data_IF_542943508596
#
_entry.id   IF_542943508596
#
_cell.length_a   1.000
_cell.length_b   1.000
_cell.length_c   1.000
_cell.angle_alpha   90.00
_cell.angle_beta   90.00
_cell.angle_gamma   90.00
#
_symmetry.space_group_name_H-M   'P 1'
#
loop_
_entity.id
_entity.type
_entity.pdbx_description
1 polymer ?
#
# COMPACT_ATOMS: atom_id res chain seq x y z
N UNK A 1 -40.08 -24.40 40.89
CA UNK A 1 -39.48 -23.00 40.26
C UNK A 1 -38.82 -23.22 38.88
N UNK A 2 -38.99 -22.96 37.29
CA UNK A 2 -38.62 -23.60 36.35
C UNK A 2 -36.83 -22.80 36.11
N UNK A 3 -35.94 -23.31 35.11
CA UNK A 3 -34.73 -23.03 35.15
C UNK A 3 -34.57 -22.24 34.06
N UNK A 4 -33.78 -21.15 34.58
CA UNK A 4 -33.31 -19.91 33.27
C UNK A 4 -32.11 -20.31 32.64
N UNK A 5 -32.41 -20.96 31.36
CA UNK A 5 -31.10 -20.69 30.25
C UNK A 5 -30.49 -19.59 29.77
N UNK A 6 -29.44 -19.92 29.79
CA UNK A 6 -28.61 -19.15 29.53
C UNK A 6 -28.53 -19.04 27.88
N UNK A 7 -28.72 -17.96 27.05
CA UNK A 7 -29.11 -17.87 25.99
C UNK A 7 -27.54 -17.41 25.19
N UNK A 8 -26.95 -18.08 24.41
CA UNK A 8 -25.75 -18.33 24.21
C UNK A 8 -25.77 -17.42 22.38
N UNK A 9 -25.09 -16.01 23.06
CA UNK A 9 -25.34 -14.16 21.95
C UNK A 9 -24.32 -15.34 20.35
N UNK A 10 -25.24 -16.03 19.64
CA UNK A 10 -23.99 -16.55 18.58
C UNK A 10 -23.71 -14.98 17.28
N UNK A 11 -22.81 -14.61 17.56
CA UNK A 11 -22.18 -13.39 16.73
C UNK A 11 -22.41 -14.55 15.37
N UNK A 12 -22.47 -13.30 14.28
CA UNK A 12 -22.42 -13.49 13.22
C UNK A 12 -21.28 -13.53 12.27
N UNK A 13 -20.83 -14.20 11.16
CA UNK A 13 -19.58 -14.72 11.00
C UNK A 13 -19.38 -13.56 9.90
N UNK A 14 -18.04 -13.41 9.82
CA UNK A 14 -17.19 -12.18 9.25
C UNK A 14 -17.59 -12.34 7.68
N UNK A 15 -18.53 -11.43 7.36
CA UNK A 15 -18.59 -11.20 6.22
C UNK A 15 -17.09 -11.71 4.89
N UNK A 16 -17.26 -12.50 4.04
CA UNK A 16 -16.22 -13.28 3.78
C UNK A 16 -15.68 -12.05 2.28
N UNK A 17 -14.76 -11.37 2.82
CA UNK A 17 -14.03 -9.77 2.00
C UNK A 17 -14.02 -10.78 0.24
N UNK A 18 -14.51 -10.61 -0.39
CA UNK A 18 -14.42 -10.45 -1.80
C UNK A 18 -12.84 -9.87 -2.41
N UNK A 19 -11.92 -10.33 -2.51
CA UNK A 19 -10.73 -9.98 -2.91
C UNK A 19 -11.19 -8.92 -3.92
N UNK A 20 -10.84 -7.69 -4.30
CA UNK A 20 -10.74 -7.35 -5.18
C UNK A 20 -9.83 -7.11 -5.92
N UNK A 21 -9.21 -8.03 -6.87
CA UNK A 21 -7.87 -8.45 -7.06
C UNK A 21 -7.74 -7.70 -8.46
N UNK A 22 -7.53 -6.70 -8.10
CA UNK A 22 -6.89 -5.66 -9.09
C UNK A 22 -5.50 -5.12 -8.75
N UNK A 23 -4.60 -6.25 -9.68
CA UNK A 23 -3.23 -5.87 -9.77
C UNK A 23 -3.42 -5.86 -11.10
N UNK A 24 -2.60 -4.37 -11.71
CA UNK A 24 -2.57 -3.91 -12.83
C UNK A 24 -1.34 -4.69 -13.06
N UNK A 25 -0.94 -5.46 -13.78
CA UNK A 25 0.51 -6.40 -14.83
C UNK A 25 0.52 -5.51 -16.16
N UNK A 26 1.68 -5.25 -15.94
CA UNK A 26 2.51 -4.83 -16.81
C UNK A 26 2.11 -3.59 -18.18
N UNK A 27 3.47 -2.95 -18.17
CA UNK A 27 3.43 -1.46 -18.89
C UNK A 27 2.38 -1.74 -20.32
N UNK A 28 1.92 -0.52 -20.72
CA UNK A 28 1.08 -0.58 -22.42
C UNK A 28 1.93 -0.44 -23.27
N UNK A 29 1.49 -1.54 -24.32
CA UNK A 29 2.80 -1.33 -25.42
C UNK A 29 1.85 0.37 -26.62
N UNK A 30 3.56 0.53 -26.90
CA UNK A 30 3.17 1.47 -27.87
C UNK A 30 2.13 1.25 -28.74
N UNK A 31 1.27 2.39 -29.63
CA UNK A 31 0.61 2.02 -30.83
C UNK A 31 -1.12 0.93 -30.47
N UNK A 32 -1.99 1.94 -29.83
CA UNK A 32 -3.23 1.57 -30.46
C UNK A 32 -4.38 3.06 -29.93
N UNK A 33 -4.58 3.85 -30.71
CA UNK A 33 -5.89 5.00 -30.67
C UNK A 33 -6.93 3.91 -30.99
N UNK A 34 -7.31 3.74 -30.30
CA UNK A 34 -8.35 2.82 -30.23
C UNK A 34 -9.99 4.00 -29.84
N UNK A 35 -10.48 4.13 -30.95
CA UNK A 35 -11.75 4.92 -31.06
C UNK A 35 -12.42 4.13 -29.84
N UNK A 36 -12.73 4.66 -28.33
CA UNK A 36 -13.72 3.60 -28.14
C UNK A 36 -15.14 4.20 -27.69
N UNK A 37 -15.82 3.02 -28.61
CA UNK A 37 -17.60 3.61 -28.76
C UNK A 37 -18.54 3.33 -27.16
N UNK A 38 -18.80 4.38 -26.88
CA UNK A 38 -19.08 5.29 -25.74
C UNK A 38 -20.82 4.44 -25.45
N UNK A 39 -20.81 3.30 -26.07
CA UNK A 39 -22.67 2.05 -25.50
C UNK A 39 -22.07 1.29 -24.74
N UNK A 40 -22.16 1.41 -23.27
CA UNK A 40 -22.43 0.93 -22.49
C UNK A 40 -21.66 0.00 -21.57
N UNK A 41 -20.36 0.32 -21.08
CA UNK A 41 -19.47 -0.29 -20.06
C UNK A 41 -20.52 -0.05 -18.07
N UNK A 42 -20.70 -0.80 -17.52
CA UNK A 42 -20.90 -0.02 -16.53
C UNK A 42 -19.60 0.53 -16.02
N UNK A 43 -19.74 1.58 -15.71
CA UNK A 43 -18.92 2.28 -14.72
C UNK A 43 -18.26 1.59 -13.69
N UNK A 44 -17.07 1.24 -13.50
CA UNK A 44 -17.13 0.70 -11.91
C UNK A 44 -17.27 0.55 -10.75
N UNK A 45 -18.00 1.67 -10.73
CA UNK A 45 -18.75 2.29 -9.62
C UNK A 45 -20.44 2.86 -9.43
N UNK A 46 -20.61 2.71 -10.53
CA UNK A 46 -22.18 2.90 -10.59
C UNK A 46 -23.14 2.73 -9.43
N UNK A 47 -23.85 3.39 -9.05
CA UNK A 47 -24.89 2.45 -7.53
C UNK A 47 -23.46 2.61 -6.48
N UNK A 48 -22.36 2.79 -6.40
CA UNK A 48 -22.10 2.91 -4.86
C UNK A 48 -21.74 4.03 -4.23
N UNK A 49 -22.25 4.41 -2.89
CA UNK A 49 -21.68 5.68 -2.47
C UNK A 49 -20.32 6.28 -2.69
N UNK A 50 -19.95 7.27 -3.21
CA UNK A 50 -19.16 8.05 -3.65
C UNK A 50 -18.75 8.82 -2.37
N UNK A 51 -17.49 9.20 -2.24
CA UNK A 51 -16.53 10.45 -1.18
C UNK A 51 -16.20 10.98 -2.35
N UNK A 52 -15.90 12.61 -1.46
CA UNK A 52 -14.77 13.27 -1.90
C UNK A 52 -13.64 13.74 -1.15
N UNK A 53 -12.56 12.94 -2.00
CA UNK A 53 -11.39 13.37 -1.09
C UNK A 53 -9.83 14.09 -1.84
N UNK A 54 -9.04 14.55 -1.51
CA UNK A 54 -7.78 14.90 -2.05
C UNK A 54 -7.09 14.09 -2.41
N UNK A 55 -6.44 14.65 -3.76
CA UNK A 55 -5.51 14.22 -4.54
C UNK A 55 -4.44 13.77 -3.97
N UNK A 56 -3.77 14.96 -3.07
CA UNK A 56 -2.54 14.88 -2.27
C UNK A 56 -3.54 15.47 -1.14
N UNK A 57 -3.36 14.87 0.26
CA UNK A 57 -3.82 14.67 1.29
C UNK A 57 -3.10 16.29 2.00
N UNK A 58 -4.27 16.75 2.94
CA UNK A 58 -3.69 18.07 3.54
C UNK A 58 -2.81 18.04 4.41
N UNK A 59 -2.67 16.84 5.37
CA UNK A 59 -1.41 16.11 6.16
C UNK A 59 0.01 16.26 5.02
N UNK A 60 0.42 16.04 4.02
CA UNK A 60 1.50 16.21 3.51
C UNK A 60 1.20 17.44 2.05
N UNK A 61 0.21 18.96 2.94
CA UNK A 61 0.51 19.98 2.19
C UNK A 61 -0.62 20.00 0.92
N UNK A 62 -1.07 19.49 1.21
CA UNK A 62 -2.41 19.40 0.08
C UNK A 62 -3.11 20.52 -0.13
N UNK A 63 -3.59 21.54 -1.13
CA UNK A 63 -4.16 22.72 -1.08
C UNK A 63 -5.95 22.46 -1.13
N UNK A 64 -6.58 22.58 -0.52
CA UNK A 64 -8.36 22.35 -0.08
C UNK A 64 -9.01 22.91 -1.58
N UNK A 65 -8.56 23.01 -2.55
CA UNK A 65 -8.95 23.46 -4.12
C UNK A 65 -9.55 22.40 -5.06
N UNK A 66 -10.61 22.65 -5.31
CA UNK A 66 -11.32 21.96 -6.34
C UNK A 66 -10.22 21.28 -7.66
N UNK A 67 -9.43 21.46 -7.52
CA UNK A 67 -8.40 20.71 -8.62
C UNK A 67 -7.54 19.70 -8.19
N UNK A 68 -7.51 19.83 -6.70
CA UNK A 68 -6.74 18.85 -5.89
C UNK A 68 -8.17 17.68 -5.59
N UNK A 69 -9.58 17.82 -5.88
CA UNK A 69 -10.35 17.33 -5.10
C UNK A 69 -10.96 15.74 -6.31
N UNK A 70 -10.83 14.91 -5.77
CA UNK A 70 -11.31 13.59 -6.62
C UNK A 70 -12.37 12.92 -5.97
N UNK A 71 -13.62 12.68 -6.77
CA UNK A 71 -14.52 11.87 -6.40
C UNK A 71 -13.84 10.14 -6.90
N UNK A 72 -14.00 9.37 -5.64
CA UNK A 72 -14.01 8.25 -5.14
C UNK A 72 -15.18 7.25 -4.68
N UNK A 73 -15.25 5.89 -5.39
CA UNK A 73 -16.05 4.98 -4.30
C UNK A 73 -15.76 4.46 -2.84
N UNK A 74 -16.19 3.90 -2.14
CA UNK A 74 -15.81 3.60 -0.60
C UNK A 74 -14.47 2.75 -0.46
N UNK A 75 -14.49 1.72 -1.67
CA UNK A 75 -13.86 0.82 -1.24
C UNK A 75 -12.00 1.79 -2.09
N UNK A 76 -12.11 2.25 -3.03
CA UNK A 76 -11.21 3.22 -4.01
C UNK A 76 -10.79 4.30 -3.07
N UNK A 77 -11.20 4.45 -2.23
CA UNK A 77 -11.20 5.81 -0.64
C UNK A 77 -10.72 5.08 0.29
N UNK A 78 -10.72 3.89 0.75
CA UNK A 78 -10.35 3.38 1.73
C UNK A 78 -8.98 2.84 1.65
N UNK A 79 -8.60 2.19 0.69
CA UNK A 79 -7.75 2.15 -0.47
C UNK A 79 -6.65 3.19 -0.12
N UNK A 80 -6.98 4.31 -0.89
CA UNK A 80 -6.36 5.35 -1.18
C UNK A 80 -6.02 5.83 0.58
N UNK A 81 -7.18 5.57 1.50
CA UNK A 81 -6.66 6.14 2.81
C UNK A 81 -5.73 5.39 3.35
N UNK A 82 -5.57 4.50 3.25
CA UNK A 82 -4.81 3.54 3.64
C UNK A 82 -3.09 3.51 3.23
N UNK A 83 -3.62 3.78 2.15
CA UNK A 83 -1.52 4.42 1.34
C UNK A 83 -0.93 5.80 1.60
N UNK A 84 -2.39 6.87 1.91
CA UNK A 84 -1.78 8.17 2.46
C UNK A 84 -1.39 7.85 4.07
N UNK A 85 -1.91 7.23 4.59
CA UNK A 85 -1.77 7.48 6.19
C UNK A 85 -0.32 6.36 6.34
N UNK A 86 0.28 5.23 5.13
CA UNK A 86 1.60 5.00 5.33
C UNK A 86 2.57 6.55 4.85
N UNK A 87 2.50 7.11 3.79
CA UNK A 87 2.67 8.19 3.36
C UNK A 87 3.10 9.47 4.47
N UNK A 88 2.36 9.51 5.34
CA UNK A 88 1.99 10.58 6.49
C UNK A 88 2.50 10.09 7.78
N UNK A 89 2.31 9.25 8.32
CA UNK A 89 3.51 8.57 8.67
C UNK A 89 4.95 8.88 8.56
N UNK A 90 5.45 8.56 7.39
CA UNK A 90 6.97 8.37 7.00
C UNK A 90 7.30 10.01 7.01
N UNK A 91 6.38 10.81 5.90
CA UNK A 91 6.66 11.99 6.99
C UNK A 91 6.96 12.62 8.26
N UNK A 92 6.33 12.51 9.26
CA UNK A 92 6.01 12.60 10.10
C UNK A 92 7.66 11.62 11.03
N UNK A 93 7.53 10.78 10.73
CA UNK A 93 9.01 10.34 11.31
C UNK A 93 10.35 11.05 10.88
N UNK A 94 10.19 11.16 9.75
CA UNK A 94 11.52 12.22 8.96
C UNK A 94 11.44 13.19 9.51
N UNK A 95 10.11 14.35 9.59
CA UNK A 95 9.94 15.54 9.97
C UNK A 95 10.68 15.34 11.62
N UNK A 96 10.01 14.38 12.60
CA UNK A 96 10.66 14.15 13.80
C UNK A 96 12.28 13.44 13.85
N UNK A 97 12.90 12.75 13.16
CA UNK A 97 13.94 12.62 12.98
C UNK A 97 14.85 13.77 12.45
N UNK A 98 14.45 14.69 11.74
CA UNK A 98 15.13 16.53 11.39
C UNK A 98 15.37 17.45 12.55
N UNK A 99 13.88 17.28 13.50
CA UNK A 99 14.00 17.68 14.82
C UNK A 99 14.59 17.32 15.72
N UNK A 100 15.17 16.12 15.48
CA UNK A 100 16.31 15.37 16.58
C UNK A 100 15.28 14.30 17.64
N UNK A 101 14.24 14.86 17.58
CA UNK A 101 13.11 13.63 18.45
C UNK A 101 13.31 12.36 18.16
N UNK A 102 13.38 11.91 19.21
CA UNK A 102 13.43 10.57 19.45
C UNK A 102 12.35 9.81 20.28
N UNK A 103 12.07 9.07 19.70
CA UNK A 103 11.19 7.68 20.81
C UNK A 103 11.79 7.69 22.05
N UNK A 104 11.43 7.80 23.51
CA UNK A 104 12.71 7.46 24.63
C UNK A 104 12.23 6.20 24.81
N UNK A 105 11.13 5.29 24.48
CA UNK A 105 11.08 3.90 24.58
C UNK A 105 11.50 2.61 23.48
N UNK A 106 11.85 3.68 22.37
CA UNK A 106 12.66 2.98 20.63
C UNK A 106 14.03 2.70 21.99
N UNK A 107 14.23 0.80 22.15
CA UNK A 107 15.17 0.43 22.39
C UNK A 107 15.97 0.35 21.37
N UNK A 108 17.63 0.78 21.18
CA UNK A 108 18.03 0.49 20.03
C UNK A 108 18.58 -1.18 19.39
N UNK A 109 18.76 -1.54 19.11
CA UNK A 109 19.24 -3.04 18.82
C UNK A 109 20.37 -2.61 19.35
N UNK A 110 21.07 -4.21 20.27
CA UNK A 110 22.26 -4.01 20.83
C UNK A 110 22.98 -4.14 19.92
N UNK A 111 23.91 -3.43 19.50
CA UNK A 111 25.23 -3.22 18.89
C UNK A 111 26.21 -4.37 19.17
N UNK A 112 26.75 -5.20 18.91
CA UNK A 112 27.42 -6.66 19.22
C UNK A 112 26.76 -8.07 19.52
N UNK A 113 25.15 -7.90 19.80
CA UNK A 113 24.74 -8.68 20.61
C UNK A 113 24.29 -9.85 18.99
N UNK A 114 25.00 -10.86 19.08
CA UNK A 114 24.43 -11.96 18.02
C UNK A 114 22.91 -11.75 17.79
N UNK A 115 22.48 -11.71 16.72
CA UNK A 115 20.91 -11.74 16.70
C UNK A 115 20.44 -13.82 17.01
N UNK A 116 19.40 -13.93 17.50
CA UNK A 116 19.20 -15.01 18.35
C UNK A 116 19.31 -16.17 16.73
N UNK A 117 19.49 -17.03 16.22
CA UNK A 117 20.01 -17.74 15.16
C UNK A 117 18.98 -18.80 14.91
N UNK A 118 18.21 -17.88 13.90
CA UNK A 118 17.47 -18.12 12.72
C UNK A 118 17.13 -19.61 12.49
N UNK A 119 16.41 -20.30 11.94
CA UNK A 119 16.05 -21.75 11.48
C UNK A 119 17.38 -21.65 10.16
N UNK A 120 18.35 -22.01 9.61
CA UNK A 120 19.08 -22.26 8.69
C UNK A 120 18.46 -22.04 7.25
N UNK A 121 18.89 -20.71 6.32
CA UNK A 121 18.26 -20.79 5.41
C UNK A 121 18.18 -22.45 4.09
N UNK A 122 17.63 -23.04 4.04
CA UNK A 122 17.74 -24.31 3.05
C UNK A 122 18.52 -24.09 1.81
N UNK A 123 19.94 -24.48 2.36
CA UNK A 123 20.50 -25.24 1.04
C UNK A 123 19.45 -24.68 -0.01
N UNK A 124 20.83 -23.58 -1.22
CA UNK A 124 19.92 -23.79 -2.65
C UNK A 124 20.23 -25.00 -3.13
N UNK A 125 19.32 -26.11 -3.67
CA UNK A 125 19.49 -27.46 -4.25
C UNK A 125 18.95 -27.26 -5.35
N UNK A 126 18.68 -25.81 -6.23
CA UNK A 126 18.47 -25.59 -7.77
C UNK A 126 19.37 -24.64 -7.69
N UNK A 127 20.18 -24.80 -9.25
CA UNK A 127 20.58 -23.97 -9.46
C UNK A 127 20.36 -22.92 -9.93
N UNK A 128 20.86 -21.59 -10.38
CA UNK A 128 20.54 -20.05 -9.98
C UNK A 128 19.91 -20.12 -11.83
N UNK A 129 18.75 -20.36 -12.51
CA UNK A 129 18.33 -20.23 -14.09
C UNK A 129 18.27 -19.15 -14.68
N UNK A 130 18.19 -17.98 -13.69
CA UNK A 130 18.24 -16.38 -13.67
C UNK A 130 19.85 -15.35 -14.26
N UNK A 131 19.59 -15.41 -15.53
CA UNK A 131 21.09 -14.58 -15.26
C UNK A 131 21.31 -13.48 -14.72
N UNK A 132 22.72 -13.67 -13.92
CA UNK A 132 22.66 -12.53 -12.99
C UNK A 132 23.18 -11.13 -13.84
N UNK A 133 21.99 -10.09 -12.66
CA UNK A 133 22.18 -8.75 -13.31
C UNK A 133 23.54 -8.37 -13.30
N UNK A 134 23.94 -7.56 -14.95
CA UNK A 134 24.73 -7.03 -15.19
C UNK A 134 25.43 -6.22 -13.61
N UNK A 135 26.57 -6.26 -13.44
CA UNK A 135 27.15 -5.46 -12.44
C UNK A 135 26.86 -3.70 -13.51
N UNK A 136 26.61 -2.82 -12.48
CA UNK A 136 26.47 -1.71 -12.89
C UNK A 136 27.96 -0.82 -12.71
N UNK A 137 28.70 -0.78 -13.70
CA UNK A 137 29.69 -0.34 -13.64
C UNK A 137 29.52 1.44 -13.00
N UNK A 138 29.63 1.69 -11.43
CA UNK A 138 29.75 3.20 -10.97
C UNK A 138 29.93 4.70 -11.44
N UNK A 139 31.14 4.27 -12.52
CA UNK A 139 31.64 5.40 -13.05
C UNK A 139 31.51 5.03 -14.75
N UNK A 140 30.92 6.21 -15.45
CA UNK A 140 31.08 6.21 -17.06
C UNK A 140 32.03 7.30 -16.86
N UNK A 141 32.95 7.19 -17.22
CA UNK A 141 34.08 8.02 -18.04
C UNK A 141 33.62 9.03 -18.91
N UNK A 142 33.12 10.24 -18.22
CA UNK A 142 32.96 11.32 -19.59
C UNK A 142 33.79 11.83 -20.19
N UNK A 143 33.96 11.53 -21.73
CA UNK A 143 34.56 11.90 -22.31
C UNK A 143 34.66 13.65 -22.61
N UNK A 144 35.91 14.39 -22.12
CA UNK A 144 36.46 16.13 -22.27
C UNK A 144 36.05 16.28 -23.71
#
# INVERSE_FOLDING_TARGET
MPRGGEGRLRWPAPISRRRCSARPSSAPPASARAAIDRRALPLPHAGRPVRVDHVVPDALGGPSILSNAQVLCTDCHDRKTQNDRMRIDKALRLSDAHHGIRDPHARPIAVGQPLPPGKPARRATAPLTKPLPPRRSLCVSEPR
#
